data_IF_974312340564
#
_entry.id   IF_974312340564
#
_cell.length_a   1.000
_cell.length_b   1.000
_cell.length_c   1.000
_cell.angle_alpha   90.00
_cell.angle_beta   90.00
_cell.angle_gamma   90.00
#
_symmetry.space_group_name_H-M   'P 1'
#
loop_
_entity.id
_entity.type
_entity.pdbx_description
1 polymer ?
#
# COMPACT_ATOMS: atom_id res chain seq x y z
N UNK A 1 26.55 1.84 12.98
CA UNK A 1 25.73 -0.33 11.72
C UNK A 1 25.01 0.86 10.96
N UNK A 2 25.15 -0.22 9.24
CA UNK A 2 24.07 0.67 8.52
C UNK A 2 23.27 -0.31 9.06
N UNK A 3 21.80 0.74 8.69
CA UNK A 3 20.59 -0.08 8.75
C UNK A 3 19.67 -0.50 7.27
N UNK A 4 19.91 -1.93 7.09
CA UNK A 4 19.51 -1.61 5.70
C UNK A 4 18.17 -1.80 5.75
N UNK A 5 17.57 -0.70 4.18
CA UNK A 5 16.11 -0.61 4.54
C UNK A 5 15.25 -1.26 3.68
N UNK A 6 14.30 -1.71 3.83
CA UNK A 6 13.17 -2.41 3.36
C UNK A 6 11.77 -2.06 2.61
N UNK A 7 11.45 -2.39 1.42
CA UNK A 7 10.45 -2.19 1.04
C UNK A 7 9.53 -3.04 1.25
N UNK A 8 8.54 -2.58 1.85
CA UNK A 8 7.27 -3.36 2.36
C UNK A 8 5.70 -3.12 1.09
N UNK A 9 5.58 -4.03 -0.03
CA UNK A 9 4.02 -3.74 -0.71
C UNK A 9 3.34 -4.38 -0.12
N UNK A 10 2.35 -3.64 0.29
CA UNK A 10 0.81 -3.78 0.68
C UNK A 10 -0.57 -4.00 -0.10
N UNK A 11 -0.60 -4.79 -0.32
CA UNK A 11 -1.90 -5.42 -1.28
C UNK A 11 -3.13 -5.28 -0.52
N UNK A 12 -4.37 -4.12 -0.85
CA UNK A 12 -5.02 -4.39 0.04
C UNK A 12 -6.34 -5.59 -0.19
N UNK A 13 -7.29 -6.32 0.97
CA UNK A 13 -7.78 -7.23 0.67
C UNK A 13 -8.96 -7.24 -0.33
N UNK A 14 -9.86 -8.00 -1.08
CA UNK A 14 -11.08 -7.13 -1.52
C UNK A 14 -12.35 -6.97 -0.94
N UNK A 15 -12.59 -5.40 -1.84
CA UNK A 15 -13.96 -4.20 -0.94
C UNK A 15 -12.96 -3.30 0.07
N UNK A 16 -11.59 -2.88 -0.17
CA UNK A 16 -11.12 -2.77 0.55
C UNK A 16 -10.18 -1.22 0.11
N UNK A 17 -9.63 -0.87 0.33
CA UNK A 17 -8.13 0.75 0.05
C UNK A 17 -7.25 0.41 0.65
N UNK A 18 -6.09 0.61 -0.19
CA UNK A 18 -4.72 1.23 0.11
C UNK A 18 -4.59 1.91 2.03
N UNK A 19 -5.51 2.93 2.48
CA UNK A 19 -5.70 3.11 3.22
C UNK A 19 -5.35 2.19 5.09
N UNK A 20 -5.96 1.47 4.21
CA UNK A 20 -5.55 0.22 5.69
C UNK A 20 -4.62 -0.02 6.73
N UNK A 21 -3.27 0.13 5.41
CA UNK A 21 -1.90 0.52 5.97
C UNK A 21 -1.53 1.67 6.67
N UNK A 22 -2.28 2.40 6.18
CA UNK A 22 -1.67 4.35 7.10
C UNK A 22 -1.31 3.65 8.42
N UNK A 23 -1.90 3.40 9.62
CA UNK A 23 -1.65 3.19 10.61
C UNK A 23 -0.50 2.63 10.82
N UNK A 24 0.07 1.49 9.80
CA UNK A 24 1.42 1.06 10.34
C UNK A 24 2.55 1.70 10.59
N UNK A 25 2.59 2.80 9.68
CA UNK A 25 3.65 3.54 9.67
C UNK A 25 4.50 4.40 10.80
N UNK A 26 3.30 3.85 11.65
CA UNK A 26 3.45 4.35 13.15
C UNK A 26 3.86 3.62 13.78
N UNK A 27 4.06 2.09 13.68
CA UNK A 27 3.73 1.09 14.36
C UNK A 27 5.28 0.24 14.27
N UNK A 28 5.70 0.19 12.90
CA UNK A 28 6.75 -0.34 12.47
C UNK A 28 8.31 -0.01 12.32
N UNK A 29 9.01 -0.81 12.46
CA UNK A 29 10.41 0.01 12.80
C UNK A 29 11.16 0.72 11.31
N UNK A 30 12.31 1.91 11.64
CA UNK A 30 11.94 2.44 11.15
C UNK A 30 13.14 2.11 9.82
N UNK A 31 13.86 1.20 9.87
CA UNK A 31 14.34 0.32 8.56
C UNK A 31 13.22 -0.02 7.39
N UNK A 32 11.62 -0.59 7.82
CA UNK A 32 10.96 -0.43 6.64
C UNK A 32 9.88 0.20 6.19
N UNK A 33 10.26 0.60 4.79
CA UNK A 33 9.07 1.52 4.49
C UNK A 33 7.83 0.69 3.76
N UNK A 34 6.66 1.33 3.95
CA UNK A 34 5.45 1.08 3.55
C UNK A 34 5.19 1.47 2.68
N UNK A 35 4.75 0.49 1.27
CA UNK A 35 4.05 1.06 0.43
C UNK A 35 3.25 0.38 -0.01
N UNK A 36 1.64 1.43 0.66
CA UNK A 36 0.29 0.57 -0.14
C UNK A 36 0.05 0.55 -1.49
N UNK A 37 -1.07 -0.09 -2.06
CA UNK A 37 -0.99 -0.28 -3.24
C UNK A 37 -2.16 -0.18 -3.23
N UNK A 38 -2.75 0.83 -4.39
CA UNK A 38 -4.39 1.45 -4.64
C UNK A 38 -4.51 0.58 -5.64
N UNK A 39 -5.89 -0.13 -5.86
CA UNK A 39 -6.01 -0.52 -6.92
C UNK A 39 -6.81 0.68 -8.17
N UNK A 40 -6.65 -0.20 -9.21
CA UNK A 40 -7.86 1.11 -10.28
C UNK A 40 -9.33 0.89 -10.04
N UNK A 41 -10.05 1.66 -9.67
CA UNK A 41 -11.71 2.01 -9.28
C UNK A 41 -11.51 1.26 -7.26
N UNK A 42 -10.32 2.10 -6.67
CA UNK A 42 -10.69 1.74 -5.36
C UNK A 42 -9.68 3.31 -4.67
N UNK A 43 -10.19 3.59 -3.67
CA UNK A 43 -9.64 4.92 -2.77
C UNK A 43 -9.44 5.93 -3.62
N UNK A 44 -8.14 6.30 -3.63
CA UNK A 44 -7.47 7.87 -4.38
C UNK A 44 -7.64 6.85 -5.83
N UNK A 45 -7.76 6.00 -6.50
CA UNK A 45 -8.11 6.12 -8.03
C UNK A 45 -9.16 5.39 -8.22
N UNK A 46 -10.55 5.91 -7.21
CA UNK A 46 -11.89 5.43 -7.34
C UNK A 46 -12.06 6.15 -8.87
N UNK A 47 -11.26 6.88 -9.58
CA UNK A 47 -11.55 7.30 -11.08
C UNK A 47 -11.07 6.59 -12.37
N UNK A 48 -10.06 6.05 -11.83
CA UNK A 48 -9.50 4.73 -12.58
C UNK A 48 -10.36 4.12 -13.05
N UNK A 49 -10.20 3.48 -14.27
CA UNK A 49 -11.48 2.28 -15.03
C UNK A 49 -10.65 1.26 -14.57
N UNK A 50 -11.81 0.16 -14.84
CA UNK A 50 -11.00 -1.07 -14.52
C UNK A 50 -10.11 -1.21 -15.22
N UNK A 51 -8.68 -2.16 -14.82
CA UNK A 51 -8.01 -2.87 -16.23
C UNK A 51 -8.13 -4.21 -16.52
N UNK A 52 -8.60 -4.47 -17.85
CA UNK A 52 -8.99 -5.97 -18.17
C UNK A 52 -7.64 -6.59 -18.50
N UNK A 53 -6.68 -6.31 -18.56
CA UNK A 53 -5.32 -7.31 -19.10
C UNK A 53 -4.09 -6.70 -17.97
N UNK A 54 -3.89 -7.62 -16.56
CA UNK A 54 -3.01 -6.64 -15.84
C UNK A 54 -1.53 -6.97 -15.99
#
# INVERSE_FOLDING_TARGET
>A
MNKHQYNMFCLPPAGSSASIYHPWKKQISDNIRIIPIEYSGHGIKINEPLIDDP
#
